data_IF_381225806567
#
_entry.id   IF_381225806567
#
_cell.length_a   1.000
_cell.length_b   1.000
_cell.length_c   1.000
_cell.angle_alpha   90.00
_cell.angle_beta   90.00
_cell.angle_gamma   90.00
#
_symmetry.space_group_name_H-M   'P 1'
#
loop_
_entity.id
_entity.type
_entity.pdbx_description
1 polymer ?
#
# COMPACT_ATOMS: atom_id res chain seq x y z
N UNK A 1 -1.65 -5.79 -14.36
CA UNK A 1 -0.88 -4.72 -15.14
C UNK A 1 0.08 -4.77 -15.92
N UNK A 2 0.67 -3.81 -17.35
CA UNK A 2 1.08 -4.01 -18.45
C UNK A 2 1.62 -5.56 -18.57
N UNK A 3 0.69 -5.57 -19.42
CA UNK A 3 0.35 -7.12 -19.94
C UNK A 3 1.30 -7.60 -21.05
N UNK A 4 1.52 -6.20 -21.80
CA UNK A 4 2.69 -6.35 -22.73
C UNK A 4 3.76 -6.90 -22.53
N UNK A 5 4.59 -5.78 -21.49
CA UNK A 5 5.71 -6.24 -20.59
C UNK A 5 5.78 -6.76 -19.93
N UNK A 6 5.16 -7.36 -19.02
CA UNK A 6 5.38 -8.47 -18.23
C UNK A 6 4.86 -9.67 -18.47
N UNK A 7 3.78 -10.02 -19.69
CA UNK A 7 3.49 -11.19 -19.93
C UNK A 7 2.42 -11.34 -18.87
N UNK A 8 2.16 -10.83 -17.77
CA UNK A 8 1.24 -11.20 -16.63
C UNK A 8 2.29 -11.89 -15.68
N UNK A 9 3.59 -11.97 -15.58
CA UNK A 9 4.60 -13.17 -15.15
C UNK A 9 4.69 -12.29 -13.54
N UNK A 10 4.58 -10.62 -13.88
CA UNK A 10 5.01 -9.93 -12.71
C UNK A 10 6.62 -9.06 -13.18
N UNK A 11 6.92 -8.44 -12.13
CA UNK A 11 7.95 -7.66 -12.22
C UNK A 11 9.26 -8.25 -11.99
N UNK A 12 9.12 -9.72 -11.63
CA UNK A 12 10.98 -10.23 -11.60
C UNK A 12 11.66 -9.31 -10.27
N UNK A 13 11.02 -8.83 -9.10
CA UNK A 13 11.45 -7.84 -8.05
C UNK A 13 12.20 -6.83 -8.99
N UNK A 14 12.02 -6.26 -9.80
CA UNK A 14 12.67 -4.45 -10.75
C UNK A 14 11.59 -4.10 -10.40
N UNK A 15 11.88 -2.86 -9.73
CA UNK A 15 10.94 -1.85 -9.85
C UNK A 15 10.72 -1.04 -10.78
N UNK A 16 11.89 -0.40 -11.97
CA UNK A 16 11.65 -0.14 -12.93
C UNK A 16 10.57 -0.60 -13.91
N UNK A 17 10.50 -2.08 -13.99
CA UNK A 17 9.49 -2.85 -14.98
C UNK A 17 8.63 -2.96 -13.92
N UNK A 18 8.21 -2.66 -12.86
CA UNK A 18 7.09 -2.62 -11.72
C UNK A 18 6.49 -1.09 -12.30
N UNK A 19 7.18 -0.11 -11.98
CA UNK A 19 6.86 1.05 -12.61
C UNK A 19 6.45 1.48 -13.98
N UNK A 20 7.08 0.71 -15.19
CA UNK A 20 6.86 0.77 -16.81
C UNK A 20 5.78 -0.20 -16.73
N UNK A 21 5.21 -1.24 -16.10
CA UNK A 21 3.95 -1.72 -16.30
C UNK A 21 3.21 -0.72 -15.53
N UNK A 22 2.95 0.16 -14.37
CA UNK A 22 1.64 0.76 -13.75
C UNK A 22 1.45 1.46 -15.29
N UNK A 23 3.00 2.14 -15.58
CA UNK A 23 2.41 3.49 -16.59
C UNK A 23 1.84 2.56 -17.88
N UNK A 24 2.42 1.42 -18.42
CA UNK A 24 1.43 0.84 -19.53
C UNK A 24 -0.22 0.48 -19.16
N UNK A 25 -0.18 0.26 -17.86
CA UNK A 25 -1.57 0.42 -17.56
C UNK A 25 -2.29 1.65 -17.51
N UNK A 26 -1.59 2.51 -17.35
CA UNK A 26 -2.52 4.43 -16.42
C UNK A 26 -3.84 4.16 -16.97
N UNK A 27 -3.62 3.96 -18.14
CA UNK A 27 -5.25 4.82 -18.71
C UNK A 27 -6.26 3.74 -18.31
N UNK A 28 -6.27 2.56 -18.06
CA UNK A 28 -7.24 1.76 -17.56
C UNK A 28 -7.46 2.23 -15.80
N UNK A 29 -5.87 2.48 -15.12
CA UNK A 29 -6.25 3.08 -13.78
C UNK A 29 -6.67 3.79 -13.54
N UNK A 30 -6.69 5.29 -13.74
CA UNK A 30 -7.43 5.85 -14.36
C UNK A 30 -8.72 5.93 -14.43
N UNK A 31 -9.15 5.24 -15.59
CA UNK A 31 -10.80 4.99 -15.60
C UNK A 31 -11.39 4.09 -14.04
N UNK A 32 -10.33 3.36 -13.69
CA UNK A 32 -10.91 2.62 -12.47
C UNK A 32 -11.19 3.91 -11.42
N UNK A 33 -10.46 4.29 -11.38
CA UNK A 33 -10.32 5.62 -10.21
C UNK A 33 -11.19 7.10 -10.16
N UNK A 34 -11.79 6.96 -11.64
CA UNK A 34 -12.68 8.07 -12.04
C UNK A 34 -14.11 8.01 -10.93
N UNK A 35 -14.15 9.13 -10.62
CA UNK A 35 -15.29 8.92 -9.75
C UNK A 35 -15.44 8.88 -8.02
N UNK A 36 -14.01 8.57 -7.57
CA UNK A 36 -13.84 7.60 -6.13
C UNK A 36 -13.33 9.30 -5.38
N UNK A 37 -13.69 9.20 -4.15
CA UNK A 37 -13.79 10.10 -3.06
C UNK A 37 -12.00 9.86 -2.22
N UNK A 38 -12.23 8.69 -2.40
CA UNK A 38 -10.97 8.30 -1.28
C UNK A 38 -10.71 6.98 -1.88
N UNK A 39 -8.74 6.71 -1.93
CA UNK A 39 -8.49 5.36 -2.32
C UNK A 39 -7.39 4.68 -1.41
N UNK A 40 -7.61 3.47 -1.48
CA UNK A 40 -6.64 2.70 0.02
C UNK A 40 -5.38 2.00 -1.64
N UNK A 41 -4.21 2.89 -1.39
CA UNK A 41 -3.26 1.85 -2.49
C UNK A 41 -2.41 0.62 -1.51
N UNK A 42 -2.69 -0.57 -1.38
CA UNK A 42 -2.48 -1.20 -0.25
C UNK A 42 -0.98 -2.25 -0.97
N UNK A 43 0.12 -2.71 -0.49
CA UNK A 43 1.11 -3.07 -0.72
C UNK A 43 2.00 -3.82 -0.06
N UNK A 44 2.75 -4.97 -0.60
CA UNK A 44 3.96 -5.29 -0.13
C UNK A 44 5.32 -4.86 -0.57
N UNK A 45 6.19 -4.29 0.31
CA UNK A 45 7.57 -3.68 -0.45
C UNK A 45 8.36 -4.62 -0.23
N UNK A 46 9.14 -4.08 -1.24
CA UNK A 46 10.08 -5.03 -1.81
C UNK A 46 10.81 -5.88 -2.94
N UNK A 47 9.29 -6.37 -3.09
CA UNK A 47 8.80 -7.07 -4.62
C UNK A 47 9.40 -5.97 -5.37
N UNK A 48 8.74 -6.43 -7.42
CA UNK A 48 9.12 -5.28 -7.73
C UNK A 48 7.79 -4.72 -8.31
N UNK A 49 6.60 -5.59 -8.87
CA UNK A 49 5.38 -5.04 -8.79
C UNK A 49 4.81 -3.83 -8.44
N UNK A 50 4.84 -4.49 -6.81
CA UNK A 50 3.95 -3.38 -5.59
C UNK A 50 5.04 -2.09 -5.20
N UNK A 51 6.19 -2.46 -5.08
CA UNK A 51 7.42 -1.27 -5.31
C UNK A 51 7.71 -0.24 -5.69
N UNK A 52 7.20 -1.06 -6.86
CA UNK A 52 7.77 0.03 -8.59
C UNK A 52 6.51 0.36 -9.28
N UNK A 53 4.89 -0.12 -8.67
CA UNK A 53 3.70 0.65 -9.51
C UNK A 53 2.84 0.95 -8.30
N UNK A 54 3.15 1.45 -7.11
CA UNK A 54 2.32 2.02 -5.93
C UNK A 54 2.58 3.24 -6.09
N UNK A 55 3.50 4.09 -6.65
CA UNK A 55 3.74 5.26 -6.47
C UNK A 55 2.98 6.09 -7.99
N UNK A 56 3.39 4.96 -8.65
CA UNK A 56 2.65 5.68 -10.21
C UNK A 56 1.28 5.74 -10.01
N UNK A 57 -0.07 4.58 -9.45
CA UNK A 57 -1.03 5.15 -8.93
C UNK A 57 -1.45 6.07 -7.86
N UNK A 58 -0.26 5.97 -6.77
CA UNK A 58 -0.76 7.22 -5.94
C UNK A 58 -0.77 8.64 -6.67
N UNK A 59 0.20 9.31 -7.70
CA UNK A 59 0.36 9.88 -8.49
C UNK A 59 -0.85 10.58 -9.04
N UNK A 60 -1.18 9.63 -9.95
CA UNK A 60 -2.78 9.13 -10.74
C UNK A 60 -3.76 9.60 -10.09
N UNK A 61 -3.74 9.29 -8.87
CA UNK A 61 -4.92 9.23 -8.19
C UNK A 61 -5.21 10.79 -7.64
N UNK A 62 -4.05 11.39 -7.08
CA UNK A 62 -3.57 12.45 -6.97
C UNK A 62 -3.98 13.69 -7.56
N UNK A 63 -3.27 13.67 -8.73
CA UNK A 63 -3.58 14.27 -10.23
C UNK A 63 -5.18 14.34 -10.15
N UNK A 64 -6.40 13.45 -9.83
CA UNK A 64 -7.84 13.47 -10.09
C UNK A 64 -8.15 14.02 -8.62
N UNK A 65 -7.92 14.49 -7.57
CA UNK A 65 -8.26 15.34 -6.68
C UNK A 65 -8.61 14.62 -5.54
N UNK A 66 -8.22 12.74 -5.70
CA UNK A 66 -8.99 11.85 -4.76
C UNK A 66 -7.72 11.78 -3.76
N UNK A 67 -8.91 11.78 -2.51
CA UNK A 67 -7.97 11.27 -1.05
C UNK A 67 -7.08 10.21 -1.40
N UNK A 68 -5.69 10.29 -1.34
CA UNK A 68 -4.89 8.70 -1.19
C UNK A 68 -4.36 8.33 0.12
N UNK A 69 -4.46 7.17 0.32
CA UNK A 69 -4.07 6.59 1.46
C UNK A 69 -3.46 5.18 1.03
N UNK A 70 -1.83 5.43 1.73
CA UNK A 70 -0.83 4.41 1.46
C UNK A 70 -1.08 3.20 2.39
N UNK A 71 -1.24 1.88 2.22
CA UNK A 71 -1.36 0.79 3.51
C UNK A 71 -0.39 0.17 2.83
N UNK A 72 1.10 -0.16 3.83
CA UNK A 72 1.95 -0.88 3.05
C UNK A 72 2.89 -1.69 4.11
N UNK A 73 3.98 -3.12 3.90
CA UNK A 73 4.05 -3.91 4.94
C UNK A 73 5.58 -3.32 4.32
N UNK A 74 6.46 -3.39 5.01
CA UNK A 74 8.00 -3.52 5.08
C UNK A 74 7.80 -5.36 5.20
N UNK A 75 9.41 -5.67 4.13
CA UNK A 75 9.52 -7.66 4.46
C UNK A 75 10.24 -7.08 5.73
N UNK A 76 10.16 -8.65 6.14
CA UNK A 76 10.86 -9.38 7.05
C UNK A 76 12.37 -9.75 6.90
N UNK A 77 13.10 -9.34 8.06
CA UNK A 77 14.44 -9.18 7.90
C UNK A 77 15.33 -10.57 7.38
N UNK A 78 14.41 -12.07 7.51
CA UNK A 78 15.12 -12.95 6.38
C UNK A 78 14.97 -12.76 5.14
N UNK A 79 13.98 -12.15 4.46
CA UNK A 79 13.81 -11.95 3.46
C UNK A 79 15.46 -11.10 2.66
N UNK A 80 16.05 -10.74 3.16
CA UNK A 80 17.61 -10.37 2.61
C UNK A 80 17.27 -8.79 2.67
N UNK A 81 18.99 -8.00 2.84
CA UNK A 81 19.14 -6.44 2.61
C UNK A 81 18.76 -6.32 1.45
N UNK A 82 19.16 -7.02 0.66
CA UNK A 82 18.36 -6.18 -0.98
C UNK A 82 17.08 -5.76 -1.24
N UNK A 83 15.82 -6.71 -0.21
CA UNK A 83 14.72 -6.87 -0.22
C UNK A 83 14.19 -5.76 0.33
N UNK A 84 14.78 -5.27 1.24
CA UNK A 84 14.34 -4.31 2.21
C UNK A 84 15.03 -2.87 1.77
N UNK A 85 16.09 -3.21 0.95
CA UNK A 85 16.40 -1.62 -0.17
C UNK A 85 15.47 -1.29 -0.38
N UNK A 86 15.51 -2.04 -1.77
CA UNK A 86 14.02 -1.70 -2.43
C UNK A 86 12.88 -0.92 -1.78
N UNK A 87 12.23 -2.15 -0.77
CA UNK A 87 11.20 -1.72 -0.04
C UNK A 87 11.52 -0.27 0.54
N UNK A 88 12.36 0.51 0.94
CA UNK A 88 12.92 1.93 1.50
C UNK A 88 12.54 2.65 0.36
N UNK A 89 13.44 2.53 -0.78
CA UNK A 89 13.18 3.22 -2.00
C UNK A 89 11.62 2.90 -2.54
N UNK A 90 10.95 2.26 -2.69
CA UNK A 90 9.36 2.18 -2.76
C UNK A 90 8.74 3.27 -2.31
N UNK A 91 8.83 2.73 -0.53
CA UNK A 91 8.45 3.51 0.11
C UNK A 91 8.57 5.49 0.01
N UNK A 92 9.79 5.75 0.16
CA UNK A 92 9.98 7.26 -0.38
C UNK A 92 9.35 7.50 -1.41
N UNK A 93 9.46 7.04 -2.52
CA UNK A 93 8.54 7.29 -4.07
C UNK A 93 6.94 7.42 -3.48
N UNK A 94 6.28 6.04 -2.93
CA UNK A 94 4.89 6.42 -2.57
C UNK A 94 4.50 7.65 -1.85
N UNK A 95 5.65 7.85 -0.78
CA UNK A 95 5.10 8.80 0.63
C UNK A 95 4.99 10.29 -0.25
N UNK A 96 5.58 10.67 -1.25
CA UNK A 96 5.60 11.70 -2.18
C UNK A 96 4.34 11.94 -2.92
N UNK A 97 3.37 10.88 -2.85
CA UNK A 97 2.61 10.71 -3.73
C UNK A 97 0.58 11.06 -3.12
N UNK A 98 1.22 10.12 -1.64
CA UNK A 98 0.10 10.36 -0.40
C UNK A 98 -0.47 11.12 0.55
N UNK A 99 -1.52 11.34 1.03
CA UNK A 99 -1.97 12.17 1.90
C UNK A 99 -1.09 11.52 3.22
N UNK A 100 -1.52 10.49 3.28
CA UNK A 100 -1.12 9.61 4.28
C UNK A 100 -1.04 8.30 4.30
N UNK A 101 -0.04 7.93 5.28
CA UNK A 101 0.36 6.28 4.92
C UNK A 101 0.61 5.40 6.10
N UNK A 102 -0.06 4.20 6.10
CA UNK A 102 0.07 3.69 7.20
C UNK A 102 1.36 2.33 6.87
N UNK A 103 2.23 2.27 7.42
CA UNK A 103 3.68 1.41 7.79
C UNK A 103 3.79 0.12 8.50
N UNK A 104 3.67 -0.78 8.07
CA UNK A 104 3.31 -1.77 8.76
C UNK A 104 4.95 -2.87 8.52
N UNK A 105 5.69 -2.72 9.24
CA UNK A 105 6.90 -3.27 9.49
C UNK A 105 6.80 -4.86 9.95
N UNK A 106 6.43 -5.83 8.87
CA UNK A 106 6.40 -7.19 9.29
C UNK A 106 7.28 -7.96 9.77
N UNK A 107 8.39 -7.39 10.38
CA UNK A 107 9.44 -8.22 11.49
C UNK A 107 8.11 -7.72 13.12
N UNK A 108 7.48 -7.00 13.60
CA UNK A 108 7.07 -6.62 14.01
C UNK A 108 5.75 -7.80 14.58
N UNK A 109 5.22 -8.38 13.40
CA UNK A 109 4.63 -9.82 13.56
C UNK A 109 4.99 -11.00 14.22
N UNK A 110 6.45 -10.99 14.23
CA UNK A 110 7.41 -12.09 15.22
C UNK A 110 6.44 -12.21 16.55
N UNK A 111 6.40 -10.90 17.26
CA UNK A 111 5.63 -10.84 18.70
C UNK A 111 4.24 -11.99 18.22
N UNK A 112 3.66 -12.09 17.68
CA UNK A 112 2.83 -12.86 17.15
C UNK A 112 2.89 -14.51 17.37
N UNK A 113 3.93 -14.42 16.26
CA UNK A 113 4.45 -15.27 15.35
C UNK A 113 5.14 -16.49 16.05
N UNK A 114 5.28 -18.11 16.45
CA UNK A 114 5.89 -18.99 17.47
C UNK A 114 7.14 -19.07 16.21
N UNK A 115 8.45 -19.95 16.73
CA UNK A 115 9.43 -20.68 15.93
C UNK A 115 8.99 -21.70 15.18
N UNK A 116 7.43 -22.11 15.01
CA UNK A 116 6.58 -22.99 14.35
C UNK A 116 5.87 -22.33 12.90
N UNK A 117 5.85 -21.43 12.87
CA UNK A 117 5.33 -20.44 11.94
C UNK A 117 5.96 -20.62 10.46
N UNK A 118 5.48 -20.97 9.29
CA UNK A 118 6.32 -21.60 7.78
C UNK A 118 6.25 -19.89 7.50
N UNK A 119 6.74 -19.79 6.46
CA UNK A 119 6.98 -18.35 5.80
C UNK A 119 5.63 -18.05 5.26
N UNK A 120 4.97 -19.44 4.66
CA UNK A 120 3.46 -18.75 4.18
C UNK A 120 2.54 -18.21 5.46
N UNK A 121 2.73 -18.94 6.74
CA UNK A 121 1.89 -18.22 7.46
C UNK A 121 2.59 -17.01 7.84
N UNK A 122 3.62 -16.97 7.96
CA UNK A 122 4.11 -15.01 8.01
C UNK A 122 3.59 -14.33 6.94
N UNK A 123 3.82 -14.57 5.67
CA UNK A 123 2.80 -13.93 4.84
C UNK A 123 1.52 -13.59 4.83
N UNK A 124 0.59 -14.53 5.32
CA UNK A 124 -0.72 -14.85 5.68
C UNK A 124 -0.98 -13.75 6.51
N UNK A 125 -0.35 -13.27 8.01
CA UNK A 125 -0.26 -12.82 8.71
C UNK A 125 0.04 -11.33 8.28
N UNK A 126 0.81 -11.12 7.47
CA UNK A 126 1.13 -9.66 6.89
C UNK A 126 0.05 -8.95 6.08
N UNK A 127 -0.68 -9.98 5.21
CA UNK A 127 -1.63 -9.62 4.56
C UNK A 127 -3.20 -9.49 5.57
N UNK A 128 -3.13 -10.17 6.50
CA UNK A 128 -4.42 -9.74 7.36
C UNK A 128 -4.35 -8.98 7.94
N UNK A 129 -2.98 -8.62 8.67
CA UNK A 129 -2.71 -7.04 9.01
C UNK A 129 -3.22 -6.07 8.05
N UNK A 130 -2.61 -6.49 7.16
CA UNK A 130 -2.82 -4.89 6.13
C UNK A 130 -4.38 -4.79 5.99
N UNK A 131 -4.95 -6.20 5.36
CA UNK A 131 -6.57 -6.11 5.36
C UNK A 131 -7.28 -5.15 6.46
N UNK A 132 -6.90 -5.45 7.26
CA UNK A 132 -7.47 -4.99 8.45
C UNK A 132 -6.99 -3.50 8.48
N UNK A 133 -6.10 -3.05 8.26
CA UNK A 133 -5.89 -1.23 8.24
C UNK A 133 -6.60 -1.09 7.37
N UNK A 134 -6.95 -1.72 6.68
CA UNK A 134 -7.83 -0.67 5.22
C UNK A 134 -8.97 -0.89 5.90
N UNK A 135 -9.81 -2.19 6.24
CA UNK A 135 -10.73 -2.56 6.63
C UNK A 135 -11.23 -1.29 8.21
N UNK A 136 -10.03 -1.15 8.67
CA UNK A 136 -10.44 -0.49 10.32
C UNK A 136 -10.98 1.51 9.79
N UNK A 137 -9.75 1.87 8.97
CA UNK A 137 -10.24 3.16 8.36
C UNK A 137 -11.84 3.23 7.60
N UNK A 138 -11.76 2.40 6.92
CA UNK A 138 -12.83 2.43 6.22
C UNK A 138 -14.49 2.10 6.74
N UNK A 139 -14.30 1.49 7.95
CA UNK A 139 -15.29 1.41 9.26
C UNK A 139 -15.56 2.94 9.51
N UNK A 140 -14.33 3.21 10.36
CA UNK A 140 -14.58 4.77 10.61
C UNK A 140 -15.62 5.46 9.78
N UNK A 141 -15.33 5.31 8.64
CA UNK A 141 -15.93 6.26 7.23
C UNK A 141 -17.41 5.72 7.34
N UNK A 142 -17.74 4.70 7.29
CA UNK A 142 -19.76 3.83 6.75
C UNK A 142 -20.39 3.53 7.65
N UNK A 143 -19.75 3.19 9.27
CA UNK A 143 -20.02 2.15 10.17
C UNK A 143 -20.98 3.78 10.76
N UNK A 144 -22.28 3.76 11.07
CA UNK A 144 -23.35 4.78 11.88
C UNK A 144 -22.57 4.53 13.36
N UNK A 145 -21.87 5.03 13.85
CA UNK A 145 -21.43 5.08 15.26
C UNK A 145 -21.93 6.61 16.48
N UNK A 146 -21.41 6.36 17.59
CA UNK A 146 -21.89 7.26 18.72
C UNK A 146 -21.22 8.97 18.09
N UNK A 147 -19.95 8.62 17.01
CA UNK A 147 -19.33 9.92 16.38
C UNK A 147 -19.51 9.30 14.85
N UNK A 148 -20.51 10.62 14.23
CA UNK A 148 -20.28 10.15 13.05
C UNK A 148 -19.19 10.94 12.05
N UNK A 149 -18.10 10.61 11.59
CA UNK A 149 -17.02 11.08 11.14
C UNK A 149 -17.52 11.31 9.60
N UNK A 150 -17.99 12.92 9.07
CA UNK A 150 -17.88 12.94 7.32
C UNK A 150 -16.28 12.76 6.33
N UNK A 151 -16.50 12.54 5.45
CA UNK A 151 -15.45 12.10 4.56
C UNK A 151 -14.81 13.60 4.59
N UNK A 152 -15.28 14.78 5.30
CA UNK A 152 -14.53 15.54 5.37
C UNK A 152 -13.60 16.15 6.19
N UNK A 153 -14.19 15.91 7.53
CA UNK A 153 -13.21 15.61 8.63
C UNK A 153 -12.26 14.72 8.58
N UNK A 154 -12.19 13.20 8.12
CA UNK A 154 -11.23 12.14 7.86
C UNK A 154 -10.13 12.54 6.55
N UNK A 155 -10.41 13.78 5.45
CA UNK A 155 -9.34 14.17 4.88
C UNK A 155 -8.76 15.17 5.47
N UNK A 156 -9.62 15.94 6.37
CA UNK A 156 -8.44 17.04 6.97
C UNK A 156 -7.69 15.95 7.82
N UNK A 157 -8.04 15.28 8.77
CA UNK A 157 -6.98 14.82 9.83
C UNK A 157 -6.10 13.93 8.64
N UNK A 158 -6.20 13.07 7.87
CA UNK A 158 -5.02 11.92 6.94
C UNK A 158 -4.14 13.29 5.77
N UNK A 159 -4.81 14.40 5.77
CA UNK A 159 -3.97 15.07 4.98
C UNK A 159 -2.96 16.12 6.00
N UNK A 160 -3.24 16.12 6.98
CA UNK A 160 -2.59 16.75 8.31
C UNK A 160 -1.19 16.13 8.89
N UNK A 161 -1.92 14.39 9.12
CA UNK A 161 -0.64 13.56 9.33
C UNK A 161 0.52 13.15 8.88
N UNK A 162 0.07 12.82 7.48
CA UNK A 162 1.25 12.27 6.70
C UNK A 162 1.77 10.74 6.82
N UNK A 163 1.53 10.98 7.97
CA UNK A 163 1.90 9.49 7.92
C UNK A 163 1.16 8.72 9.39
N UNK A 164 1.25 7.92 9.28
CA UNK A 164 0.11 6.96 10.61
C UNK A 164 0.82 5.46 10.70
N UNK A 165 0.73 4.97 11.96
CA UNK A 165 1.26 3.36 12.49
C UNK A 165 0.34 2.81 13.20
N UNK A 166 0.24 1.00 12.52
CA UNK A 166 -1.07 0.72 13.06
C UNK A 166 -0.32 -0.43 13.70
N UNK A 167 -0.74 -0.24 15.30
CA UNK A 167 -0.43 -1.89 15.94
C UNK A 167 -1.49 -2.75 16.37
N UNK A 168 -0.58 -4.03 16.04
CA UNK A 168 -1.86 -5.05 16.86
C UNK A 168 -2.02 -5.46 17.85
#
# INVERSE_FOLDING_TARGET
IGLNLTKGLGAGAKLDIGQAAADESLNEIINILQGANMVFIAAGMGGGTGTGAAHVIARAAKELNILTVGVVTLPFLYEGPSRMRRAQIGLEELRKHVDTIIVIPNQNLFKIANEQTTFEESFNLSNNVLMHGVQSVTDLMVRPGIINLDFADVETVMASMGKAMMGT
#
